data_IF_294341805816
#
_entry.id   IF_294341805816
#
_cell.length_a   1.000
_cell.length_b   1.000
_cell.length_c   1.000
_cell.angle_alpha   90.00
_cell.angle_beta   90.00
_cell.angle_gamma   90.00
#
_symmetry.space_group_name_H-M   'P 1'
#
loop_
_entity.id
_entity.type
_entity.pdbx_description
1 polymer ?
#
# COMPACT_ATOMS: atom_id res chain seq x y z
N UNK A 1 3.04 -24.87 26.14
CA UNK A 1 1.66 -24.06 26.49
C UNK A 1 2.35 -22.58 25.37
N UNK A 2 2.14 -22.51 24.30
CA UNK A 2 2.72 -21.33 23.90
C UNK A 2 0.97 -20.72 23.82
N UNK A 3 0.33 -19.80 24.24
CA UNK A 3 -0.44 -18.68 23.48
C UNK A 3 -1.28 -19.19 22.45
N UNK A 4 -2.76 -19.46 23.19
CA UNK A 4 -3.83 -19.78 21.91
C UNK A 4 -4.64 -18.66 21.76
N UNK A 5 -3.84 -17.12 22.39
CA UNK A 5 -4.20 -15.76 21.92
C UNK A 5 -3.67 -15.22 21.34
N UNK A 6 -2.47 -16.06 20.45
CA UNK A 6 -1.20 -15.27 19.64
C UNK A 6 -1.83 -16.17 18.19
N UNK A 7 -2.19 -17.18 18.10
CA UNK A 7 -2.60 -17.87 16.79
C UNK A 7 -3.96 -16.88 16.40
N UNK A 8 -5.14 -17.34 16.92
CA UNK A 8 -6.36 -16.15 16.73
C UNK A 8 -5.98 -14.82 15.94
N UNK A 9 -4.84 -13.84 17.23
CA UNK A 9 -4.83 -12.60 16.34
C UNK A 9 -3.80 -12.46 15.11
N UNK A 10 -3.69 -13.96 14.74
CA UNK A 10 -2.44 -14.03 13.36
C UNK A 10 -3.84 -14.40 12.25
N UNK A 11 -4.72 -15.24 12.98
CA UNK A 11 -5.51 -15.48 12.06
C UNK A 11 -6.62 -14.53 11.56
N UNK A 12 -7.07 -13.18 12.37
CA UNK A 12 -7.74 -12.48 12.43
C UNK A 12 -6.84 -11.74 10.90
N UNK A 13 -5.76 -11.63 11.34
CA UNK A 13 -4.76 -10.62 10.56
C UNK A 13 -5.33 -11.29 8.97
N UNK A 14 -4.51 -12.82 9.22
CA UNK A 14 -4.47 -13.21 7.60
C UNK A 14 -6.21 -12.79 7.08
N UNK A 15 -6.96 -13.14 7.96
CA UNK A 15 -8.49 -12.58 6.93
C UNK A 15 -8.60 -11.44 6.72
N UNK A 16 -8.12 -10.81 7.60
CA UNK A 16 -8.63 -9.17 6.61
C UNK A 16 -7.81 -8.92 5.90
N UNK A 17 -6.35 -9.14 5.65
CA UNK A 17 -5.53 -9.59 4.34
C UNK A 17 -6.26 -9.86 3.10
N UNK A 18 -6.91 -11.48 3.44
CA UNK A 18 -7.35 -11.83 2.74
C UNK A 18 -8.53 -11.29 2.29
N UNK A 19 -9.33 -10.60 2.83
CA UNK A 19 -10.83 -9.89 3.03
C UNK A 19 -10.23 -8.72 1.74
N UNK A 20 -9.16 -8.06 2.15
CA UNK A 20 -9.14 -7.10 1.50
C UNK A 20 -8.19 -7.62 -0.28
N UNK A 21 -7.66 -8.41 -0.12
CA UNK A 21 -7.47 -9.12 -1.54
C UNK A 21 -8.76 -9.33 -2.07
N UNK A 22 -9.72 -9.83 -1.38
CA UNK A 22 -11.10 -10.04 -2.40
C UNK A 22 -11.94 -8.79 -2.51
N UNK A 23 -11.90 -8.02 -1.92
CA UNK A 23 -12.58 -6.68 -1.95
C UNK A 23 -12.30 -6.08 -2.94
N UNK A 24 -10.62 -5.95 -3.25
CA UNK A 24 -9.90 -5.25 -4.32
C UNK A 24 -10.31 -6.20 -5.59
N UNK A 25 -10.32 -7.25 -5.28
CA UNK A 25 -10.91 -8.15 -7.35
C UNK A 25 -12.15 -7.65 -7.59
N UNK A 26 -12.74 -7.12 -6.83
CA UNK A 26 -14.50 -6.46 -7.20
C UNK A 26 -14.09 -5.73 -8.05
N UNK A 27 -13.82 -4.63 -7.80
CA UNK A 27 -13.59 -3.18 -8.89
C UNK A 27 -12.79 -3.83 -10.07
N UNK A 28 -11.76 -4.46 -9.97
CA UNK A 28 -11.39 -5.18 -11.37
C UNK A 28 -11.66 -6.02 -11.98
N UNK A 29 -12.94 -6.81 -11.76
CA UNK A 29 -13.81 -7.49 -12.75
C UNK A 29 -14.76 -6.51 -13.00
N UNK A 30 -15.64 -5.61 -12.26
CA UNK A 30 -16.20 -4.40 -12.66
C UNK A 30 -16.32 -3.61 -13.31
N UNK A 31 -15.13 -2.88 -12.97
CA UNK A 31 -14.15 -1.79 -14.01
C UNK A 31 -13.94 -2.53 -15.40
N UNK A 32 -14.00 -3.60 -15.86
CA UNK A 32 -13.42 -4.50 -17.09
C UNK A 32 -14.76 -4.47 -18.10
N UNK A 33 -16.03 -4.72 -17.78
CA UNK A 33 -16.90 -4.46 -18.78
C UNK A 33 -16.98 -3.00 -19.60
N UNK A 34 -16.85 -1.77 -19.71
CA UNK A 34 -16.70 -0.64 -19.66
C UNK A 34 -15.42 -0.13 -20.63
N UNK A 35 -14.50 -0.26 -20.65
CA UNK A 35 -13.52 0.90 -21.14
C UNK A 35 -11.94 -0.19 -21.42
N UNK A 36 -11.70 -0.46 -22.38
CA UNK A 36 -10.61 -1.24 -22.81
C UNK A 36 -9.11 -0.67 -22.80
N UNK A 37 -8.97 0.67 -22.96
CA UNK A 37 -7.48 1.30 -22.77
C UNK A 37 -6.55 1.26 -21.36
N UNK A 38 -7.39 1.76 -20.49
CA UNK A 38 -6.08 2.08 -19.50
C UNK A 38 -6.55 0.80 -18.47
N UNK A 39 -6.79 -0.10 -17.91
CA UNK A 39 -7.11 -1.31 -17.31
C UNK A 39 -5.39 -1.52 -16.51
N UNK A 40 -4.48 -1.70 -17.47
CA UNK A 40 -3.22 -2.38 -16.87
C UNK A 40 -2.95 -1.11 -15.52
N UNK A 41 -2.88 0.12 -16.26
CA UNK A 41 -2.66 1.08 -15.52
C UNK A 41 -3.26 0.81 -13.67
N UNK A 42 -4.55 0.94 -13.75
CA UNK A 42 -5.34 1.18 -12.56
C UNK A 42 -5.46 0.46 -12.00
N UNK A 43 -4.87 -1.22 -12.80
CA UNK A 43 -4.64 -2.50 -11.47
C UNK A 43 -3.01 -2.26 -11.12
N UNK A 44 -2.07 -1.45 -11.47
CA UNK A 44 -0.80 -1.53 -11.07
C UNK A 44 -1.12 -0.75 -10.05
N UNK A 45 -2.06 0.31 -9.83
CA UNK A 45 -1.99 1.47 -8.98
C UNK A 45 -2.76 0.40 -7.44
N UNK A 46 -3.91 0.32 -8.01
CA UNK A 46 -4.69 -0.86 -7.13
C UNK A 46 -3.55 -1.97 -6.38
N UNK A 47 -2.60 -2.71 -7.07
CA UNK A 47 -1.73 -3.43 -6.35
C UNK A 47 -0.93 -3.23 -6.15
N UNK A 48 -0.08 -2.27 -5.98
CA UNK A 48 0.94 -1.25 -5.73
C UNK A 48 0.07 -1.15 -4.17
N UNK A 49 -0.61 -0.22 -4.27
CA UNK A 49 -1.43 -0.32 -3.11
C UNK A 49 -1.73 -1.02 -1.73
N UNK A 50 -2.10 -2.28 -2.34
CA UNK A 50 -2.30 -3.64 -1.60
C UNK A 50 -0.97 -3.87 -1.23
N UNK A 51 -0.34 -4.23 -2.16
CA UNK A 51 1.17 -4.68 -1.53
C UNK A 51 2.16 -3.54 -0.62
N UNK A 52 1.63 -2.05 -0.69
CA UNK A 52 2.18 -1.46 0.05
C UNK A 52 1.64 -1.35 1.19
N UNK A 53 0.16 -1.34 1.90
CA UNK A 53 -0.11 -1.56 2.57
C UNK A 53 0.06 -2.68 3.72
N UNK A 54 0.18 -4.39 2.76
CA UNK A 54 -0.11 -5.24 3.64
C UNK A 54 1.79 -4.90 4.26
N UNK A 55 2.88 -4.42 3.32
CA UNK A 55 3.88 -4.42 3.56
C UNK A 55 4.22 -3.44 5.14
N UNK A 56 3.94 -2.25 5.28
CA UNK A 56 3.35 -1.17 6.56
C UNK A 56 2.58 -2.23 7.67
N UNK A 57 1.82 -3.05 7.42
CA UNK A 57 1.43 -3.74 8.84
C UNK A 57 2.45 -4.90 9.60
N UNK A 58 3.09 -5.62 7.88
CA UNK A 58 4.17 -6.48 8.22
C UNK A 58 5.38 -5.84 8.96
N UNK A 59 6.01 -4.66 8.56
CA UNK A 59 6.87 -3.72 9.43
C UNK A 59 6.61 -3.33 10.45
N UNK A 60 5.29 -3.11 10.95
CA UNK A 60 5.16 -2.63 11.99
C UNK A 60 4.89 -3.56 13.03
N UNK A 61 4.24 -4.90 12.33
CA UNK A 61 4.15 -6.09 13.70
C UNK A 61 5.66 -6.47 13.76
N UNK A 62 6.67 -6.61 12.36
CA UNK A 62 8.25 -6.97 12.83
C UNK A 62 8.99 -6.34 13.65
N UNK A 63 8.22 -5.27 13.88
CA UNK A 63 9.24 -4.13 14.82
C UNK A 63 8.42 -4.37 16.18
N UNK A 64 7.37 -4.66 16.05
CA UNK A 64 6.83 -5.07 17.70
C UNK A 64 7.78 -6.03 18.28
N UNK A 65 7.92 -7.24 17.56
CA UNK A 65 8.83 -8.18 17.65
C UNK A 65 10.43 -8.72 17.74
N UNK A 66 10.50 -7.78 17.11
CA UNK A 66 12.35 -7.75 17.08
C UNK A 66 13.17 -6.89 17.80
N UNK A 67 12.05 -5.31 17.81
CA UNK A 67 12.00 -4.00 18.36
C UNK A 67 13.84 -3.20 17.13
N UNK A 68 14.28 -3.46 15.94
CA UNK A 68 14.90 -3.29 14.97
C UNK A 68 14.21 -1.80 14.61
N UNK A 69 14.60 -0.86 15.08
CA UNK A 69 14.60 0.68 14.03
C UNK A 69 14.24 0.51 13.03
N UNK A 70 15.53 -0.03 12.39
CA UNK A 70 15.29 -0.13 10.75
C UNK A 70 13.72 -0.46 10.14
N UNK A 71 12.90 -1.26 10.85
CA UNK A 71 11.62 -1.84 11.00
C UNK A 71 10.56 -0.64 10.54
N UNK A 72 10.60 0.48 11.96
CA UNK A 72 9.90 1.68 11.30
C UNK A 72 10.37 2.33 9.89
N UNK A 73 11.42 2.77 9.72
CA UNK A 73 11.80 3.43 8.86
C UNK A 73 11.03 2.55 7.56
N UNK A 74 11.54 0.88 7.42
CA UNK A 74 10.45 0.30 5.92
C UNK A 74 9.34 0.48 6.41
N UNK A 75 8.35 0.63 7.37
CA UNK A 75 7.03 1.24 7.74
C UNK A 75 6.43 2.29 7.33
N UNK A 76 7.68 3.15 7.54
CA UNK A 76 6.83 4.50 6.95
C UNK A 76 7.10 4.61 5.26
N UNK A 77 8.46 3.93 5.20
CA UNK A 77 8.24 3.80 3.37
C UNK A 77 7.44 3.41 2.86
N UNK A 78 6.45 2.19 3.33
CA UNK A 78 5.80 1.56 2.54
C UNK A 78 4.35 2.32 2.93
N UNK A 79 4.38 3.02 4.09
CA UNK A 79 3.07 3.78 4.33
C UNK A 79 2.77 4.85 3.76
N UNK A 80 3.73 5.48 3.21
CA UNK A 80 3.69 7.03 2.31
C UNK A 80 3.78 6.13 1.20
N UNK A 81 4.04 5.25 0.43
CA UNK A 81 3.70 4.80 -0.81
C UNK A 81 2.23 4.09 -0.90
N UNK A 82 1.61 3.54 0.14
CA UNK A 82 0.15 3.34 0.29
C UNK A 82 -0.56 4.42 0.60
N UNK A 83 -0.15 5.84 0.59
CA UNK A 83 -0.44 7.01 0.72
C UNK A 83 -0.50 7.61 -0.47
N UNK A 84 0.41 7.03 -1.44
CA UNK A 84 0.76 8.08 -2.74
C UNK A 84 -0.64 7.25 -3.98
N UNK A 85 -0.35 5.82 -3.70
CA UNK A 85 -1.33 4.93 -4.28
C UNK A 85 -2.76 5.20 -3.81
N UNK A 86 -3.13 5.80 -2.98
CA UNK A 86 -4.30 5.80 -2.64
C UNK A 86 -5.09 7.29 -3.01
N UNK A 87 -3.92 8.52 -2.85
CA UNK A 87 -4.78 9.68 -3.32
C UNK A 87 -4.48 9.89 -4.96
N UNK A 88 -3.56 8.99 -5.52
CA UNK A 88 -3.51 8.77 -7.08
C UNK A 88 -4.57 8.33 -7.27
N UNK A 89 -5.40 7.12 -6.72
CA UNK A 89 -6.64 6.40 -7.30
C UNK A 89 -7.95 7.38 -6.80
N UNK A 90 -8.05 8.18 -5.65
CA UNK A 90 -8.94 9.25 -4.87
C UNK A 90 -9.21 10.42 -6.24
N UNK A 91 -8.12 10.81 -6.20
CA UNK A 91 -7.84 11.54 -7.85
C UNK A 91 -8.79 11.72 -9.09
N UNK A 92 -8.73 10.10 -9.22
CA UNK A 92 -9.12 9.30 -10.17
C UNK A 92 -10.13 9.15 -10.30
N UNK A 93 -11.51 9.36 -8.68
CA UNK A 93 -12.71 8.64 -8.44
C UNK A 93 -13.84 10.25 -8.76
N UNK A 94 -13.31 11.01 -8.33
CA UNK A 94 -13.97 12.43 -8.30
C UNK A 94 -13.98 13.15 -9.34
N UNK A 95 -13.52 13.06 -10.49
CA UNK A 95 -14.01 13.57 -11.86
C UNK A 95 -14.00 13.28 -12.90
N UNK A 96 -15.31 13.46 -13.31
CA UNK A 96 -15.61 13.34 -14.81
C UNK A 96 -15.77 14.32 -15.48
N UNK A 97 -14.61 15.33 -15.73
CA UNK A 97 -14.35 16.76 -16.03
C UNK A 97 -13.11 16.62 -16.08
N UNK A 98 -12.46 16.17 -17.53
CA UNK A 98 -11.22 16.54 -17.74
C UNK A 98 -9.73 17.05 -17.28
N UNK A 99 -9.01 16.50 -17.15
CA UNK A 99 -7.76 16.79 -17.08
C UNK A 99 -7.44 17.58 -15.49
N UNK A 100 -6.65 17.23 -14.53
CA UNK A 100 -5.10 16.62 -14.54
C UNK A 100 -4.57 15.52 -13.97
N UNK A 101 -4.33 14.91 -15.54
CA UNK A 101 -3.42 13.44 -14.59
C UNK A 101 -2.26 13.80 -14.51
N UNK A 102 -1.35 14.87 -14.66
CA UNK A 102 -0.65 15.08 -14.32
C UNK A 102 -0.51 15.57 -12.56
N UNK A 103 -1.52 16.49 -12.34
CA UNK A 103 -1.76 16.27 -10.59
C UNK A 103 -1.86 15.37 -9.59
N UNK A 104 -2.36 14.35 -10.11
CA UNK A 104 -2.27 13.04 -9.35
C UNK A 104 -0.83 11.86 -9.38
N UNK A 105 -0.32 12.09 -11.09
CA UNK A 105 0.88 11.38 -11.05
C UNK A 105 2.20 12.31 -10.16
N UNK A 106 1.86 13.62 -10.07
CA UNK A 106 3.08 14.49 -9.28
C UNK A 106 2.93 13.94 -7.92
N UNK A 107 1.88 13.80 -7.27
CA UNK A 107 1.36 13.55 -5.76
C UNK A 107 2.34 12.10 -5.76
N UNK A 108 2.07 11.42 -6.58
CA UNK A 108 2.41 9.71 -6.36
C UNK A 108 3.90 9.72 -6.64
N UNK A 109 4.55 10.82 -7.35
CA UNK A 109 5.92 10.59 -8.10
C UNK A 109 6.83 11.23 -6.58
N UNK A 110 5.96 12.62 -6.27
CA UNK A 110 6.83 12.75 -4.70
C UNK A 110 6.92 12.17 -3.41
N UNK A 111 5.82 11.35 -3.33
CA UNK A 111 5.22 10.22 -2.54
C UNK A 111 6.62 8.52 -2.85
N UNK A 112 6.75 8.78 -3.83
CA UNK A 112 8.23 7.69 -4.65
C UNK A 112 8.73 8.40 -3.97
N UNK A 113 9.30 9.59 -3.74
CA UNK A 113 10.79 10.14 -3.69
C UNK A 113 10.79 10.34 -2.37
N UNK A 114 9.98 10.40 -1.62
CA UNK A 114 9.95 10.35 0.27
C UNK A 114 10.13 8.91 0.47
N UNK A 115 9.31 8.14 0.09
CA UNK A 115 9.21 6.53 0.42
C UNK A 115 10.87 6.50 0.25
N UNK A 116 11.30 6.35 -0.78
CA UNK A 116 13.19 6.00 -1.11
C UNK A 116 13.72 6.73 -0.21
N UNK A 117 13.61 7.71 0.05
CA UNK A 117 14.71 8.47 1.19
C UNK A 117 14.48 7.92 2.29
N UNK A 118 13.07 7.50 2.79
CA UNK A 118 12.66 6.98 4.12
C UNK A 118 13.35 5.31 3.94
N UNK A 119 13.42 4.69 3.24
CA UNK A 119 13.71 3.03 2.33
C UNK A 119 15.33 3.38 2.81
N UNK A 120 16.01 4.37 2.36
CA UNK A 120 17.40 3.97 2.47
C UNK A 120 18.16 4.58 3.47
N UNK A 121 16.81 5.78 4.47
CA UNK A 121 17.43 6.12 6.02
C UNK A 121 17.35 4.47 6.56
N UNK A 122 16.12 3.66 6.36
CA UNK A 122 16.02 2.45 6.83
C UNK A 122 16.95 1.61 6.44
N UNK A 123 18.02 1.34 5.72
CA UNK A 123 18.80 0.59 5.55
C UNK A 123 20.24 0.90 5.79
N UNK A 124 20.59 2.10 5.19
CA UNK A 124 21.92 2.50 5.20
C UNK A 124 22.09 3.75 6.63
N UNK A 125 21.00 3.70 7.68
CA UNK A 125 21.49 4.22 8.90
C UNK A 125 22.61 3.07 9.72
N UNK A 126 23.44 3.92 9.91
CA UNK A 126 24.64 3.29 10.45
C UNK A 126 24.14 2.89 12.40
N UNK A 127 24.37 1.90 13.09
CA UNK A 127 24.23 2.42 14.63
C UNK A 127 25.90 2.98 14.74
#
# INVERSE_FOLDING_TARGET
MFSESSERKYSYFLIAVIGCIIILSIPLIYGHFFHSGDLFHIAIHESGFVLASFLTVMTIISYKKTRITRMIFSSAAFGVLAFGQAGHMYSKIGVHAVEDMSSASEILDVCIVVMTILFAIGIFYKR
#
